data_IF_230122535366
#
_entry.id   IF_230122535366
#
_cell.length_a   1.000
_cell.length_b   1.000
_cell.length_c   1.000
_cell.angle_alpha   90.00
_cell.angle_beta   90.00
_cell.angle_gamma   90.00
#
_symmetry.space_group_name_H-M   'P 1'
#
loop_
_entity.id
_entity.type
_entity.pdbx_description
1 polymer ?
#
# COMPACT_ATOMS: atom_id res chain seq x y z
N UNK A 1 23.53 6.61 -24.83
CA UNK A 1 23.55 7.17 -23.55
C UNK A 1 21.80 6.20 -22.70
N UNK A 2 22.65 4.75 -21.89
CA UNK A 2 21.63 4.23 -21.58
C UNK A 2 21.70 4.80 -20.05
N UNK A 3 21.06 6.44 -20.08
CA UNK A 3 20.87 6.67 -18.87
C UNK A 3 20.13 5.66 -18.07
N UNK A 4 20.39 5.58 -16.85
CA UNK A 4 19.89 5.50 -15.02
C UNK A 4 18.05 5.32 -14.71
N UNK A 5 17.74 4.84 -15.66
CA UNK A 5 16.41 4.76 -15.24
C UNK A 5 16.39 3.34 -14.27
N UNK A 6 17.07 2.38 -14.50
CA UNK A 6 17.41 1.80 -13.31
C UNK A 6 17.36 2.36 -11.89
N UNK A 7 18.17 3.76 -11.76
CA UNK A 7 18.65 3.65 -10.92
C UNK A 7 17.15 4.68 -9.91
N UNK A 8 16.24 5.45 -10.87
CA UNK A 8 15.00 5.77 -10.94
C UNK A 8 13.62 5.35 -10.34
N UNK A 9 13.83 3.93 -11.31
CA UNK A 9 13.27 3.13 -10.54
C UNK A 9 13.49 2.32 -9.67
N UNK A 10 14.47 2.32 -9.15
CA UNK A 10 14.94 1.43 -7.61
C UNK A 10 14.94 2.29 -6.38
N UNK A 11 15.23 3.87 -6.74
CA UNK A 11 15.08 5.03 -5.89
C UNK A 11 13.17 5.08 -5.35
N UNK A 12 12.46 4.95 -6.24
CA UNK A 12 11.06 5.14 -6.38
C UNK A 12 10.73 4.51 -5.58
N UNK A 13 11.34 2.98 -5.76
CA UNK A 13 10.59 1.70 -4.78
C UNK A 13 11.33 1.52 -3.65
N UNK A 14 12.20 1.39 -2.82
CA UNK A 14 12.63 1.85 -1.86
C UNK A 14 11.88 2.92 -1.30
N UNK A 15 11.67 4.35 -1.68
CA UNK A 15 10.92 5.28 -1.14
C UNK A 15 9.46 4.94 -0.67
N UNK A 16 8.74 3.79 -1.80
CA UNK A 16 7.68 3.08 -1.83
C UNK A 16 7.50 2.38 -0.28
N UNK A 17 9.11 1.89 -0.11
CA UNK A 17 8.74 0.51 0.66
C UNK A 17 9.31 1.61 2.25
N UNK A 18 9.52 2.63 2.56
CA UNK A 18 9.33 2.97 3.62
C UNK A 18 8.07 3.58 4.02
N UNK A 19 7.61 4.26 2.89
CA UNK A 19 6.32 5.19 3.35
C UNK A 19 4.91 3.43 3.45
N UNK A 20 5.13 2.56 2.56
CA UNK A 20 4.54 1.30 3.06
C UNK A 20 4.56 0.55 4.47
N UNK A 21 5.77 0.62 5.08
CA UNK A 21 6.05 0.77 6.16
C UNK A 21 5.37 1.11 7.29
N UNK A 22 5.69 2.49 7.18
CA UNK A 22 4.49 3.34 8.13
C UNK A 22 3.30 3.17 7.99
N UNK A 23 2.49 2.88 7.14
CA UNK A 23 1.04 2.13 6.57
C UNK A 23 0.85 1.31 7.52
N UNK A 24 2.06 0.10 7.60
CA UNK A 24 1.53 -1.14 7.97
C UNK A 24 1.47 -0.97 9.42
N UNK A 25 2.82 0.01 10.34
CA UNK A 25 2.76 0.35 11.33
C UNK A 25 1.57 0.95 12.05
N UNK A 26 1.13 1.93 11.35
CA UNK A 26 -0.20 2.73 12.03
C UNK A 26 -1.51 2.14 11.78
N UNK A 27 -1.70 0.95 10.71
CA UNK A 27 -3.11 -0.18 10.94
C UNK A 27 -2.45 -1.19 11.77
N UNK A 28 -1.75 -1.70 12.55
CA UNK A 28 -1.28 -2.17 13.68
C UNK A 28 -1.69 -1.33 14.69
N UNK A 29 -1.12 -0.15 14.90
CA UNK A 29 -1.60 0.58 15.90
C UNK A 29 -2.81 1.11 16.29
N UNK A 30 -3.90 1.67 14.93
CA UNK A 30 -5.12 1.35 15.02
C UNK A 30 -5.75 0.73 15.16
N UNK A 31 -5.76 -0.54 14.96
CA UNK A 31 -6.33 -2.29 15.43
C UNK A 31 -5.88 -2.39 16.72
N UNK A 32 -4.86 -1.93 17.34
CA UNK A 32 -4.46 -2.32 19.05
C UNK A 32 -5.80 -1.10 19.83
N UNK A 33 -5.67 0.15 18.76
CA UNK A 33 -6.57 0.99 20.26
C UNK A 33 -7.94 0.75 19.65
N UNK A 34 -8.28 0.47 18.38
CA UNK A 34 -9.76 0.36 18.13
C UNK A 34 -10.29 -0.70 17.12
N UNK A 35 -11.17 -1.72 18.47
CA UNK A 35 -10.89 -3.01 17.38
C UNK A 35 -12.55 -3.18 16.77
N UNK A 36 -12.53 -2.40 15.78
CA UNK A 36 -13.78 -2.40 14.66
C UNK A 36 -13.47 -2.63 13.65
N UNK A 37 -14.87 -2.84 12.93
CA UNK A 37 -14.88 -3.68 11.40
C UNK A 37 -13.81 -2.41 10.43
N UNK A 38 -13.98 -1.39 10.89
CA UNK A 38 -13.21 -0.62 9.50
C UNK A 38 -11.69 -0.41 10.36
N UNK A 39 -11.36 -0.44 11.18
CA UNK A 39 -9.53 -0.86 11.43
C UNK A 39 -9.62 -2.31 11.16
N UNK A 40 -10.11 -3.34 11.41
CA UNK A 40 -9.64 -4.32 10.54
C UNK A 40 -9.26 -4.49 9.23
N UNK A 41 -10.57 -3.70 8.34
CA UNK A 41 -10.30 -3.53 7.03
C UNK A 41 -8.68 -2.65 6.42
N UNK A 42 -8.87 -1.51 7.56
CA UNK A 42 -7.30 -0.95 6.96
C UNK A 42 -6.31 -1.43 7.62
N UNK A 43 -6.15 -2.72 8.56
CA UNK A 43 -5.29 -2.94 8.68
C UNK A 43 -5.16 -4.16 7.74
N UNK A 44 -6.45 -5.07 6.92
CA UNK A 44 -6.29 -6.28 6.27
C UNK A 44 -5.72 -5.26 4.83
N UNK A 45 -5.91 -4.22 4.33
CA UNK A 45 -5.40 -2.71 3.70
C UNK A 45 -4.38 -2.88 3.41
N UNK A 46 -3.13 -2.45 4.59
CA UNK A 46 -1.83 -2.32 4.80
C UNK A 46 -0.83 -3.43 4.71
N UNK A 47 -1.61 -4.77 5.23
CA UNK A 47 -1.36 -5.94 4.81
C UNK A 47 -0.75 -5.87 3.33
N UNK A 48 -1.92 -5.86 2.51
CA UNK A 48 -2.27 -6.49 0.90
C UNK A 48 -0.90 -5.30 0.63
N UNK A 49 -1.32 -4.06 0.71
CA UNK A 49 -0.55 -3.16 0.19
C UNK A 49 0.99 -3.33 0.27
N UNK A 50 1.32 -3.90 1.29
CA UNK A 50 2.74 -4.01 1.64
C UNK A 50 3.37 -5.10 1.07
N UNK A 51 2.84 -6.38 0.99
CA UNK A 51 3.02 -7.51 -0.18
C UNK A 51 2.80 -7.21 -1.27
N UNK A 52 1.95 -6.40 -2.04
CA UNK A 52 2.00 -6.12 -3.27
C UNK A 52 3.03 -5.06 -3.47
N UNK A 53 3.74 -3.94 -2.80
CA UNK A 53 4.82 -3.62 -2.86
C UNK A 53 5.98 -3.85 -2.94
N UNK A 54 6.08 -5.28 -1.86
CA UNK A 54 7.16 -5.56 -1.71
C UNK A 54 7.25 -6.62 -3.08
N UNK A 55 5.91 -7.22 -3.42
CA UNK A 55 6.02 -8.27 -4.37
C UNK A 55 6.83 -6.98 -6.06
N UNK A 56 6.00 -6.25 -6.08
CA UNK A 56 6.25 -5.04 -6.87
C UNK A 56 7.62 -4.73 -7.41
N UNK A 57 8.76 -4.36 -6.06
CA UNK A 57 9.90 -4.39 -6.16
C UNK A 57 10.40 -5.49 -6.55
N UNK A 58 10.50 -6.76 -6.37
CA UNK A 58 11.29 -7.90 -6.45
C UNK A 58 10.95 -8.10 -8.07
N UNK A 59 9.56 -7.92 -8.48
CA UNK A 59 9.28 -8.15 -9.94
C UNK A 59 9.80 -7.29 -10.82
N UNK A 60 9.97 -6.29 -10.64
CA UNK A 60 10.59 -4.83 -11.22
C UNK A 60 12.43 -5.07 -11.55
N UNK A 61 12.86 -5.99 -10.10
CA UNK A 61 14.32 -6.13 -10.06
C UNK A 61 14.51 -6.82 -11.02
N UNK A 62 13.85 -8.35 -10.50
CA UNK A 62 13.83 -9.38 -11.64
C UNK A 62 13.31 -8.79 -13.95
N UNK A 63 12.96 -8.29 -13.74
CA UNK A 63 12.46 -7.49 -14.68
C UNK A 63 13.55 -6.70 -15.28
N UNK A 64 13.80 -6.34 -15.09
CA UNK A 64 14.82 -5.18 -15.16
C UNK A 64 16.07 -5.60 -15.56
N UNK A 65 16.20 -7.07 -15.21
CA UNK A 65 17.51 -7.58 -16.05
C UNK A 65 17.30 -8.70 -16.94
N UNK A 66 16.25 -8.42 -17.37
CA UNK A 66 15.77 -9.35 -18.73
C UNK A 66 15.67 -8.25 -20.10
N UNK A 67 15.53 -7.50 -19.56
CA UNK A 67 15.31 -6.03 -20.57
C UNK A 67 14.42 -4.77 -20.02
N UNK A 68 14.60 -3.83 -21.08
CA UNK A 68 13.24 -2.42 -20.54
C UNK A 68 11.86 -2.70 -21.07
N UNK A 69 11.59 -3.99 -22.56
CA UNK A 69 10.32 -3.86 -22.67
C UNK A 69 9.50 -4.88 -21.21
N UNK A 70 10.51 -6.06 -20.58
CA UNK A 70 9.52 -6.62 -19.59
C UNK A 70 9.48 -5.50 -18.56
N UNK A 71 10.40 -4.86 -18.15
CA UNK A 71 10.50 -3.92 -16.79
C UNK A 71 8.85 -2.94 -17.39
N UNK A 72 8.78 -2.54 -18.21
CA UNK A 72 7.69 -1.69 -18.72
C UNK A 72 6.24 -2.43 -18.06
N UNK A 73 6.02 -3.45 -18.42
CA UNK A 73 4.99 -4.57 -18.45
C UNK A 73 4.58 -4.81 -17.30
N UNK A 74 6.31 -5.50 -16.53
CA UNK A 74 6.19 -5.72 -15.27
C UNK A 74 5.59 -4.70 -13.96
N UNK A 75 6.04 -3.24 -14.34
CA UNK A 75 5.96 -2.10 -13.80
C UNK A 75 4.05 -1.67 -14.34
N UNK A 76 4.11 -2.13 -14.92
CA UNK A 76 1.97 -1.39 -15.23
C UNK A 76 1.52 -2.69 -15.04
N UNK A 77 1.50 -3.66 -15.08
CA UNK A 77 1.12 -4.85 -13.75
C UNK A 77 1.04 -4.67 -11.89
N UNK A 78 2.09 -4.40 -12.44
CA UNK A 78 2.61 -4.22 -10.73
C UNK A 78 1.68 -2.91 -9.90
N UNK A 79 1.93 -1.63 -10.85
CA UNK A 79 1.45 -0.46 -10.48
C UNK A 79 -0.33 -1.20 -10.13
N UNK A 80 -0.44 -1.71 -11.17
CA UNK A 80 -2.50 -2.23 -10.97
C UNK A 80 -2.76 -2.58 -9.99
N UNK A 81 -1.91 -3.67 -9.41
CA UNK A 81 -1.85 -4.23 -8.43
C UNK A 81 -1.85 -4.07 -6.77
N UNK A 82 -0.96 -2.87 -7.22
CA UNK A 82 -0.59 -1.48 -6.05
C UNK A 82 -1.75 -0.69 -5.81
N UNK A 83 -2.21 -0.56 -6.77
CA UNK A 83 -3.41 0.75 -6.84
C UNK A 83 -4.71 -0.05 -6.26
N UNK A 84 -4.79 -1.28 -6.48
CA UNK A 84 -5.76 -2.20 -5.59
C UNK A 84 -5.94 -2.09 -4.67
N UNK A 85 -4.96 -2.85 -3.77
CA UNK A 85 -4.62 -2.88 -2.59
C UNK A 85 -4.56 -1.58 -2.06
N UNK A 86 -4.46 -0.58 -2.67
CA UNK A 86 -4.51 0.83 -1.96
C UNK A 86 -6.26 1.44 -1.88
N UNK A 87 -7.14 0.81 -2.55
CA UNK A 87 -8.13 1.25 -2.83
C UNK A 87 -9.31 0.28 -1.41
N UNK A 88 -8.91 -0.89 -1.26
CA UNK A 88 -9.04 -1.74 -0.21
C UNK A 88 -8.32 -1.27 1.24
N UNK A 89 -7.58 -0.44 1.09
CA UNK A 89 -6.66 0.53 2.71
C UNK A 89 -8.02 1.58 2.51
N UNK A 90 -8.25 2.34 1.53
CA UNK A 90 -9.15 3.61 1.53
C UNK A 90 -10.20 3.85 2.06
N UNK A 91 -10.84 2.55 1.57
CA UNK A 91 -12.33 2.05 1.84
C UNK A 91 -12.48 1.61 3.44
N UNK A 92 -11.17 0.94 4.02
CA UNK A 92 -11.16 0.76 5.36
C UNK A 92 -10.93 2.32 6.00
N UNK A 93 -10.23 3.20 5.73
CA UNK A 93 -9.91 4.03 6.24
C UNK A 93 -11.45 5.12 6.48
N UNK A 94 -12.25 4.85 5.07
CA UNK A 94 -13.46 5.80 5.38
C UNK A 94 -14.77 5.26 6.27
N UNK A 95 -15.05 3.71 6.19
CA UNK A 95 -15.26 3.20 6.97
C UNK A 95 -14.75 3.21 8.70
N UNK A 96 -13.44 3.51 8.65
CA UNK A 96 -12.99 3.72 9.81
C UNK A 96 -13.37 5.18 10.63
N UNK A 97 -13.11 6.03 9.82
CA UNK A 97 -13.92 7.17 10.11
C UNK A 97 -15.37 7.45 10.02
N UNK A 98 -16.10 6.72 9.37
CA UNK A 98 -17.60 6.45 9.84
C UNK A 98 -17.79 5.83 11.22
N UNK A 99 -17.18 5.03 11.29
CA UNK A 99 -17.48 4.76 12.60
C UNK A 99 -16.98 4.97 13.60
N UNK A 100 -16.45 5.81 13.60
CA UNK A 100 -15.79 7.02 14.92
C UNK A 100 -17.07 8.36 14.66
N UNK A 101 -17.56 8.58 13.43
CA UNK A 101 -18.67 10.12 13.93
C UNK A 101 -20.14 9.13 14.54
N UNK A 102 -20.07 7.85 14.01
CA UNK A 102 -21.38 7.21 14.26
C UNK A 102 -20.98 7.54 15.62
N UNK A 103 -20.33 6.24 16.60
CA UNK A 103 -20.14 6.21 18.12
C UNK A 103 -20.20 7.80 18.55
N UNK A 104 -19.81 8.84 17.83
CA UNK A 104 -19.69 10.47 18.61
C UNK A 104 -20.84 10.46 18.79
N UNK A 105 -21.69 10.42 18.02
CA UNK A 105 -23.04 10.95 17.44
C UNK A 105 -24.21 10.18 18.13
N UNK A 106 -23.96 8.97 18.85
CA UNK A 106 -24.45 7.87 19.88
C UNK A 106 -23.95 8.25 21.41
N UNK A 107 -22.95 8.79 21.24
CA UNK A 107 -22.41 9.17 22.88
C UNK A 107 -22.63 10.68 23.18
N UNK A 108 -23.19 11.62 22.17
CA UNK A 108 -23.19 12.91 21.96
C UNK A 108 -24.76 13.29 23.31
N UNK A 109 -24.80 13.91 23.97
CA UNK A 109 -25.46 14.74 24.14
C UNK A 109 -27.00 14.18 25.04
#
# INVERSE_FOLDING_TARGET
MTEDYSLFYSFNAALNIISVLVLLIAGILLLMKKRSAGSYLVFTGSILYTLTSIGSFVANLIAGRIGEVALVKTHAFASAAVTVAFLIFSIGVLKLVTEIRTQKHSTGD
#
